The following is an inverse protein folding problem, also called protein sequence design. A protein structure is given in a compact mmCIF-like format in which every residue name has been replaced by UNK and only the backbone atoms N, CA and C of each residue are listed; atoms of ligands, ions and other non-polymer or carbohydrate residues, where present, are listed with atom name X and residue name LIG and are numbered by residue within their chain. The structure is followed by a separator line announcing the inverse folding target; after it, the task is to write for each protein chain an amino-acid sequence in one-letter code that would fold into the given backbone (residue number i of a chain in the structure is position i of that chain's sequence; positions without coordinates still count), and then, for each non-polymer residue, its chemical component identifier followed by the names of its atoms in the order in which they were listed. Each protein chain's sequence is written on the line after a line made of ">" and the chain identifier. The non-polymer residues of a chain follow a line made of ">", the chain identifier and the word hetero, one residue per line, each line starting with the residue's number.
data_IF_995029203300
#
_entry.id   IF_995029203300
#
_cell.length_a   1.000
_cell.length_b   1.000
_cell.length_c   1.000
_cell.angle_alpha   90.00
_cell.angle_beta   90.00
_cell.angle_gamma   90.00
#
_symmetry.space_group_name_H-M   'P 1'
#
loop_
_entity.id
_entity.type
_entity.pdbx_description
1 polymer ?
#
# COMPACT_ATOMS: atom_id res chain seq x y z
N UNK A 1 3.25 16.10 -9.60
CA UNK A 1 3.71 14.46 -9.70
C UNK A 1 2.89 13.72 -8.32
N UNK A 2 2.34 13.03 -8.27
CA UNK A 2 1.47 12.52 -7.11
C UNK A 2 1.98 10.82 -7.48
N UNK A 3 2.51 10.13 -6.45
CA UNK A 3 3.00 8.39 -6.13
C UNK A 3 1.92 8.33 -4.64
N UNK A 4 1.19 6.90 -5.03
CA UNK A 4 0.72 6.24 -4.32
C UNK A 4 1.16 5.34 -3.17
N UNK A 5 1.63 4.72 -2.13
CA UNK A 5 1.96 3.93 -1.78
C UNK A 5 1.00 3.34 -0.73
N UNK A 6 1.07 2.04 -1.38
CA UNK A 6 0.25 0.83 -0.92
C UNK A 6 0.89 0.41 0.39
N UNK A 7 0.56 0.66 1.88
CA UNK A 7 1.44 0.10 2.94
C UNK A 7 0.18 -1.17 3.52
N UNK A 8 1.17 -2.03 4.48
CA UNK A 8 -0.10 -3.07 4.98
C UNK A 8 0.81 -3.24 6.20
N UNK A 9 -0.26 -3.28 7.00
CA UNK A 9 0.04 -3.61 8.37
C UNK A 9 0.61 -5.27 8.90
N UNK A 10 1.59 -4.94 9.09
CA UNK A 10 2.61 -6.23 9.23
C UNK A 10 1.72 -7.19 10.63
N UNK A 11 2.40 -8.22 10.50
CA UNK A 11 1.77 -9.41 11.57
C UNK A 11 3.16 -9.78 12.17
N UNK A 12 2.92 -10.06 14.03
CA UNK A 12 3.79 -10.65 14.68
C UNK A 12 4.40 -10.03 15.74
N UNK A 13 6.13 -9.42 15.40
CA UNK A 13 6.04 -8.63 16.89
C UNK A 13 5.49 -6.40 16.49
N UNK A 14 6.14 -6.58 15.57
CA UNK A 14 5.67 -4.96 14.80
C UNK A 14 4.22 -5.13 14.21
N UNK A 15 3.06 -5.99 14.61
CA UNK A 15 1.95 -6.09 14.14
C UNK A 15 1.33 -4.62 14.06
N UNK A 16 1.85 -3.34 14.69
CA UNK A 16 1.02 -2.48 14.34
C UNK A 16 1.95 -1.35 13.23
N UNK A 17 3.32 -1.67 12.97
CA UNK A 17 3.59 -1.18 11.88
C UNK A 17 3.01 -1.40 10.92
N UNK A 18 2.87 -0.28 9.71
CA UNK A 18 2.98 -0.32 8.23
C UNK A 18 4.14 -0.73 7.27
N UNK A 19 4.24 -1.54 6.71
CA UNK A 19 5.62 -1.47 5.45
C UNK A 19 5.31 -1.16 4.31
N UNK A 20 5.63 -0.77 3.53
CA UNK A 20 5.58 0.01 1.65
C UNK A 20 5.84 -1.17 0.68
N UNK A 21 4.08 -1.83 0.33
CA UNK A 21 4.32 -3.13 -0.34
C UNK A 21 4.10 -2.43 -1.58
N UNK A 22 4.19 -1.32 -2.32
CA UNK A 22 4.56 -0.79 -3.66
C UNK A 22 4.19 0.81 -3.64
N UNK A 23 4.80 1.16 -4.63
CA UNK A 23 4.57 2.39 -5.16
C UNK A 23 4.23 2.73 -6.42
N UNK A 24 2.77 3.72 -6.06
CA UNK A 24 1.99 3.37 -7.95
C UNK A 24 2.16 5.03 -7.80
N UNK A 25 1.95 4.95 -9.70
CA UNK A 25 1.98 6.42 -10.08
C UNK A 25 0.40 7.02 -10.04
N UNK A 26 -0.62 5.82 -9.52
CA UNK A 26 -1.98 6.09 -9.99
C UNK A 26 -2.52 5.47 -8.57
N UNK A 27 -3.79 5.90 -7.98
CA UNK A 27 -4.60 5.46 -7.28
C UNK A 27 -4.90 4.28 -7.63
N UNK A 28 -5.49 3.67 -8.40
CA UNK A 28 -6.28 2.83 -9.02
C UNK A 28 -5.41 1.66 -8.81
N UNK A 29 -3.62 1.61 -9.85
CA UNK A 29 -2.58 0.88 -9.42
C UNK A 29 -2.49 0.13 -8.02
N UNK A 30 -2.48 0.98 -7.11
CA UNK A 30 -2.12 0.48 -5.83
C UNK A 30 -3.66 -0.03 -4.92
N UNK A 31 -4.95 -0.05 -6.13
CA UNK A 31 -5.59 -0.39 -5.56
C UNK A 31 -5.53 -2.42 -6.04
N UNK A 32 -5.65 -2.27 -7.38
CA UNK A 32 -4.88 -3.51 -8.28
C UNK A 32 -4.29 -4.10 -7.45
N UNK A 33 -2.92 -3.11 -7.43
CA UNK A 33 -1.87 -4.48 -5.84
C UNK A 33 -2.54 -4.98 -4.85
N UNK A 34 -3.27 -3.97 -4.37
CA UNK A 34 -3.94 -4.86 -2.54
C UNK A 34 -4.01 -5.92 -3.21
N UNK A 35 -5.80 -6.04 -3.93
CA UNK A 35 -6.33 -7.40 -4.51
C UNK A 35 -5.18 -8.33 -5.02
N UNK A 36 -4.14 -8.02 -6.26
CA UNK A 36 -3.51 -9.11 -6.34
C UNK A 36 -2.92 -9.36 -5.44
N UNK A 37 -2.44 -8.96 -4.15
CA UNK A 37 -1.58 -9.33 -2.46
C UNK A 37 -2.85 -10.19 -2.25
N UNK A 38 -3.67 -9.87 -2.23
CA UNK A 38 -4.77 -10.69 -0.99
C UNK A 38 -4.80 -11.99 -2.13
N UNK A 39 -4.89 -11.85 -3.51
CA UNK A 39 -5.01 -13.06 -4.22
C UNK A 39 -4.08 -14.66 -3.87
N UNK A 40 -2.89 -13.90 -3.57
CA UNK A 40 -1.93 -15.30 -2.51
C UNK A 40 -2.55 -15.49 -1.49
N UNK A 41 -3.75 -14.99 -0.54
CA UNK A 41 -3.91 -15.76 0.64
C UNK A 41 -5.07 -16.08 0.08
N UNK A 42 -4.89 -17.32 -0.40
CA UNK A 42 -5.93 -18.53 -0.63
C UNK A 42 -6.95 -19.58 -0.12
N UNK A 43 -5.97 -19.37 0.95
CA UNK A 43 -7.09 -20.04 2.45
C UNK A 43 -7.90 -19.08 2.98
N UNK A 44 -8.21 -18.07 2.61
CA UNK A 44 -9.08 -16.34 3.14
C UNK A 44 -10.12 -16.38 2.39
N UNK A 45 -11.30 -16.97 2.15
CA UNK A 45 -12.45 -16.68 1.91
C UNK A 45 -12.52 -15.02 1.60
N UNK A 46 -11.95 -14.29 2.20
CA UNK A 46 -12.41 -13.01 2.06
C UNK A 46 -10.88 -12.25 2.16
N UNK A 47 -10.88 -10.66 1.38
CA UNK A 47 -9.41 -10.23 1.16
C UNK A 47 -8.67 -9.95 2.91
N UNK A 48 -7.56 -10.56 2.95
CA UNK A 48 -6.94 -10.38 4.23
C UNK A 48 -6.86 -8.91 4.71
N UNK A 49 -5.93 -8.14 3.71
CA UNK A 49 -5.81 -6.76 4.24
C UNK A 49 -7.16 -5.99 3.32
N UNK A 50 -7.68 -5.05 3.85
CA UNK A 50 -8.69 -4.34 3.79
C UNK A 50 -8.35 -2.40 4.26
N UNK A 51 -8.49 -2.09 3.29
CA UNK A 51 -8.44 -0.38 3.33
C UNK A 51 -8.70 -0.33 4.57
N UNK A 52 -8.22 0.81 5.05
CA UNK A 52 -8.86 1.75 6.55
C UNK A 52 -9.04 0.86 8.22
N UNK A 53 -8.09 -0.48 7.37
CA UNK A 53 -8.51 -1.68 8.59
C UNK A 53 -7.12 -1.75 8.73
N UNK A 54 -6.26 -3.07 7.87
CA UNK A 54 -5.06 -3.06 7.64
C UNK A 54 -3.43 -2.89 6.72
N UNK A 55 -4.70 -2.14 5.71
CA UNK A 55 -3.78 -1.59 5.00
C UNK A 55 -4.36 0.16 4.26
N UNK A 56 -3.51 0.37 4.15
CA UNK A 56 -3.45 1.87 3.39
C UNK A 56 -3.02 2.32 2.73
N UNK A 57 -3.54 3.39 1.61
CA UNK A 57 -2.53 4.24 0.43
C UNK A 57 -2.53 5.54 0.95
N UNK A 58 -1.22 5.68 1.11
CA UNK A 58 -0.89 7.24 1.66
C UNK A 58 -0.45 8.21 0.05
N UNK A 59 -0.83 9.02 -0.09
CA UNK A 59 -0.65 9.70 -1.06
C UNK A 59 0.15 11.18 -0.85
N UNK A 60 1.31 11.43 -2.06
CA UNK A 60 2.00 12.33 -1.27
C UNK A 60 2.19 12.80 -2.99
N UNK A 61 2.53 14.21 -2.72
CA UNK A 61 2.98 15.25 -4.06
C UNK A 61 4.52 14.66 -3.99
N UNK A 62 5.20 15.11 -5.25
CA UNK A 62 6.42 14.78 -4.90
C UNK A 62 6.37 16.32 -6.34
N UNK A 63 7.48 17.14 -5.84
CA UNK A 63 7.62 17.99 -6.67
C UNK A 63 9.42 17.84 -6.83
N UNK A 64 9.22 18.09 -8.32
CA UNK A 64 10.05 17.38 -9.61
C UNK A 64 11.46 18.63 -9.59
N UNK A 65 11.24 19.72 -9.02
CA UNK A 65 12.76 20.90 -9.11
C UNK A 65 13.02 20.50 -7.99
N UNK A 66 12.72 19.66 -6.72
CA UNK A 66 12.84 20.17 -5.66
C UNK A 66 14.25 19.09 -4.37
N UNK A 67 15.12 18.92 -5.59
CA UNK A 67 15.73 17.55 -4.83
C UNK A 67 17.37 18.15 -4.73
N UNK A 68 17.15 19.41 -3.35
CA UNK A 68 18.10 19.77 -3.09
C UNK A 68 19.31 20.23 -3.99
N UNK A 69 19.23 20.52 -5.00
CA UNK A 69 19.94 20.16 -5.87
C UNK A 69 19.96 21.79 -6.40
#
# INVERSE_FOLDING_TARGET
>A
MQVHILQLQGTGEDEYAYENAAVCANYEDAVERLAEINADYTDVDSAFFKLNENARIETHDLVDNNWGL
#
